data_IF_686693373633
#
_entry.id   IF_686693373633
#
_cell.length_a   1.000
_cell.length_b   1.000
_cell.length_c   1.000
_cell.angle_alpha   90.00
_cell.angle_beta   90.00
_cell.angle_gamma   90.00
#
_symmetry.space_group_name_H-M   'P 1'
#
loop_
_entity.id
_entity.type
_entity.pdbx_description
1 polymer ?
#
# COMPACT_ATOMS: atom_id res chain seq x y z
N UNK A 1 -23.69 73.85 16.55
CA UNK A 1 -23.12 72.29 16.40
C UNK A 1 -23.62 70.97 17.45
N UNK A 2 -24.71 71.64 17.97
CA UNK A 2 -25.45 70.75 18.83
C UNK A 2 -26.07 69.44 18.80
N UNK A 3 -26.95 69.81 17.10
CA UNK A 3 -27.97 68.50 16.06
C UNK A 3 -27.11 67.73 15.58
N UNK A 4 -26.11 68.05 15.11
CA UNK A 4 -25.40 67.00 14.13
C UNK A 4 -25.03 66.18 14.80
N UNK A 5 -24.20 65.63 16.24
CA UNK A 5 -23.74 64.62 16.80
C UNK A 5 -24.97 63.66 17.71
N UNK A 6 -25.87 64.38 17.16
CA UNK A 6 -27.46 63.21 17.56
C UNK A 6 -27.62 62.18 16.61
N UNK A 7 -27.24 62.54 15.42
CA UNK A 7 -27.64 61.32 14.07
C UNK A 7 -26.62 60.76 14.02
N UNK A 8 -25.22 60.71 14.56
CA UNK A 8 -24.51 60.05 13.94
C UNK A 8 -24.13 59.49 15.92
N UNK A 9 -24.38 59.25 16.52
CA UNK A 9 -24.74 58.54 17.65
C UNK A 9 -26.02 57.69 17.64
N UNK A 10 -26.72 57.73 17.05
CA UNK A 10 -28.31 56.39 16.67
C UNK A 10 -27.74 55.91 15.44
N UNK A 11 -27.00 56.65 14.74
CA UNK A 11 -26.33 55.74 13.46
C UNK A 11 -24.93 54.30 13.95
N UNK A 12 -25.00 55.39 15.28
CA UNK A 12 -23.01 54.16 15.63
C UNK A 12 -24.12 53.33 16.75
N UNK A 13 -25.35 53.23 17.07
CA UNK A 13 -26.30 52.35 18.11
C UNK A 13 -26.86 51.26 16.91
N UNK A 14 -27.27 51.53 16.31
CA UNK A 14 -27.82 51.09 15.06
C UNK A 14 -26.59 50.03 14.53
N UNK A 15 -25.67 50.22 14.14
CA UNK A 15 -24.39 49.86 13.51
C UNK A 15 -24.04 48.89 14.72
N UNK A 16 -24.31 48.78 16.28
CA UNK A 16 -23.87 48.16 17.06
C UNK A 16 -24.58 46.61 17.31
N UNK A 17 -26.40 46.59 16.46
CA UNK A 17 -26.92 45.27 16.78
C UNK A 17 -27.05 44.49 15.72
N UNK A 18 -26.34 44.33 14.55
CA UNK A 18 -26.20 43.70 13.60
C UNK A 18 -25.05 43.16 13.42
N UNK A 19 -24.29 43.01 14.86
CA UNK A 19 -23.50 41.77 14.84
C UNK A 19 -23.87 39.83 15.06
N UNK A 20 -24.20 39.77 13.24
CA UNK A 20 -24.07 38.61 13.46
C UNK A 20 -23.11 37.57 14.22
N UNK A 21 -23.86 37.09 15.54
CA UNK A 21 -23.07 36.38 16.18
C UNK A 21 -22.84 34.87 15.18
N UNK A 22 -21.18 34.57 15.05
CA UNK A 22 -20.80 33.72 14.30
C UNK A 22 -21.30 32.79 14.58
N UNK A 23 -21.99 32.08 14.30
CA UNK A 23 -22.48 30.88 14.11
C UNK A 23 -21.29 30.01 13.93
N UNK A 24 -20.95 29.47 14.70
CA UNK A 24 -20.13 28.41 14.62
C UNK A 24 -20.79 26.83 13.65
N UNK A 25 -20.93 27.03 12.66
CA UNK A 25 -21.25 25.28 11.37
C UNK A 25 -20.52 24.28 12.27
N UNK A 26 -21.68 23.76 13.13
CA UNK A 26 -20.79 22.43 13.91
C UNK A 26 -20.44 21.64 13.42
N UNK A 27 -19.29 21.25 13.23
CA UNK A 27 -19.33 19.54 11.73
C UNK A 27 -19.94 18.63 12.64
N UNK A 28 -20.42 18.30 11.37
CA UNK A 28 -22.02 16.99 11.85
C UNK A 28 -21.76 16.27 11.12
N UNK A 29 -21.04 15.17 11.38
CA UNK A 29 -20.76 13.91 10.17
C UNK A 29 -22.32 13.59 9.79
N UNK A 30 -22.18 12.96 8.51
CA UNK A 30 -23.11 12.90 7.55
C UNK A 30 -22.70 11.93 6.31
N UNK A 31 -23.41 11.38 5.74
CA UNK A 31 -23.11 9.96 5.13
C UNK A 31 -23.95 10.87 3.48
N UNK A 32 -23.68 12.78 3.75
CA UNK A 32 -24.42 13.36 2.70
C UNK A 32 -25.86 12.36 1.86
N UNK A 33 -25.99 12.16 0.72
CA UNK A 33 -27.40 12.31 -0.11
C UNK A 33 -27.03 11.23 -1.41
N UNK A 34 -25.81 10.97 -1.93
CA UNK A 34 -24.93 10.55 -2.80
C UNK A 34 -24.48 9.27 -2.86
N UNK A 35 -24.18 8.39 -1.66
CA UNK A 35 -23.23 7.66 -1.51
C UNK A 35 -24.76 6.91 -0.16
N UNK A 36 -24.47 5.25 -0.18
CA UNK A 36 -25.07 4.18 0.71
C UNK A 36 -23.87 3.40 1.27
N UNK A 37 -23.57 3.31 2.67
CA UNK A 37 -22.27 3.06 3.02
C UNK A 37 -22.84 1.77 3.97
N UNK A 38 -24.03 1.33 4.05
CA UNK A 38 -24.59 -0.06 4.98
C UNK A 38 -24.49 -0.60 4.29
N UNK A 39 -23.81 -1.37 3.33
CA UNK A 39 -23.13 -2.43 2.90
C UNK A 39 -21.55 -2.08 2.44
N UNK A 40 -20.72 -1.34 3.13
CA UNK A 40 -19.49 -1.27 2.34
C UNK A 40 -18.66 -2.88 2.36
N UNK A 41 -17.80 -2.93 1.28
CA UNK A 41 -16.80 -3.94 1.05
C UNK A 41 -15.33 -3.81 0.54
N UNK A 42 -15.05 -4.21 0.75
CA UNK A 42 -12.96 -3.61 0.34
C UNK A 42 -12.59 -4.81 -0.82
N UNK A 43 -12.21 -4.49 -1.53
CA UNK A 43 -11.49 -5.13 -2.88
C UNK A 43 -10.03 -4.39 -2.74
N UNK A 44 -9.00 -5.28 -2.66
CA UNK A 44 -7.23 -5.27 -2.97
C UNK A 44 -6.67 -6.58 -2.56
N UNK A 45 -5.70 -5.85 -2.09
CA UNK A 45 -3.98 -6.82 -2.25
C UNK A 45 -3.81 -6.81 -0.85
N UNK A 46 -2.38 -7.23 -0.48
CA UNK A 46 -1.88 -7.62 1.11
C UNK A 46 -2.24 -5.78 1.70
N UNK A 47 -1.94 -4.70 1.61
CA UNK A 47 -2.62 -3.46 2.19
C UNK A 47 -3.76 -3.41 2.66
N UNK A 48 -4.83 -4.10 1.85
CA UNK A 48 -5.87 -3.99 2.64
C UNK A 48 -6.24 -5.22 3.30
N UNK A 49 -5.39 -6.30 3.02
CA UNK A 49 -5.52 -7.27 3.71
C UNK A 49 -5.16 -6.67 5.54
N UNK A 50 -4.24 -6.10 5.66
CA UNK A 50 -3.43 -5.40 6.87
C UNK A 50 -2.04 -6.52 6.57
N UNK A 51 -1.36 -6.46 5.84
CA UNK A 51 -0.31 -7.54 5.30
C UNK A 51 0.74 -6.16 6.09
N UNK A 52 1.79 -6.58 6.78
CA UNK A 52 2.71 -5.36 7.07
C UNK A 52 4.09 -6.17 8.08
N UNK A 53 5.32 -5.99 7.56
CA UNK A 53 6.61 -6.33 8.23
C UNK A 53 7.13 -7.46 7.26
N UNK A 54 6.21 -7.80 6.06
CA UNK A 54 6.86 -9.44 5.62
C UNK A 54 5.93 -10.44 5.68
N UNK A 55 4.59 -10.00 6.67
CA UNK A 55 3.71 -11.21 7.00
C UNK A 55 1.97 -10.61 6.98
N UNK A 56 1.26 -11.81 7.29
CA UNK A 56 0.01 -11.46 7.18
C UNK A 56 -0.42 -11.97 8.88
N UNK A 57 -0.93 -10.50 9.43
CA UNK A 57 -0.93 -11.65 11.06
C UNK A 57 -1.82 -10.84 11.55
N UNK A 58 -2.51 -10.87 13.11
CA UNK A 58 -3.55 -10.34 13.61
C UNK A 58 -3.72 -8.78 14.01
N UNK A 59 -2.33 -8.44 14.76
CA UNK A 59 -1.80 -6.66 14.50
C UNK A 59 -2.09 -6.10 13.33
N UNK A 60 -1.33 -6.26 12.15
CA UNK A 60 -1.55 -5.90 10.95
C UNK A 60 -3.04 -5.74 10.06
N UNK A 61 -3.80 -6.92 10.59
CA UNK A 61 -5.42 -6.72 10.10
C UNK A 61 -6.46 -5.65 11.06
N UNK A 62 -5.87 -5.68 12.67
CA UNK A 62 -6.40 -4.74 13.12
C UNK A 62 -6.26 -3.31 12.94
N UNK A 63 -5.25 -2.65 11.79
CA UNK A 63 -5.46 -1.89 11.50
C UNK A 63 -5.30 -1.42 9.68
N UNK A 64 -5.99 -2.39 9.33
CA UNK A 64 -5.82 -2.47 7.87
C UNK A 64 -7.04 -1.30 7.61
N UNK A 65 -6.19 -0.49 6.15
CA UNK A 65 -6.68 0.58 6.03
C UNK A 65 -8.48 0.49 5.92
N UNK A 66 -9.41 -0.50 4.98
CA UNK A 66 -10.22 -0.36 4.99
C UNK A 66 -11.35 -0.64 6.69
N UNK A 67 -10.38 -1.49 7.16
CA UNK A 67 -10.95 -1.61 8.60
C UNK A 67 -11.32 -0.13 9.25
N UNK A 68 -10.17 0.39 9.15
CA UNK A 68 -10.31 2.12 9.71
C UNK A 68 -11.06 2.72 8.91
N UNK A 69 -11.58 3.00 7.68
CA UNK A 69 -12.36 3.53 6.74
C UNK A 69 -13.93 2.98 7.21
N UNK A 70 -14.19 1.72 7.82
CA UNK A 70 -15.22 0.82 8.20
C UNK A 70 -15.75 1.86 9.39
N UNK A 71 -14.72 1.78 10.33
CA UNK A 71 -15.25 2.59 11.68
C UNK A 71 -15.11 4.06 11.58
N UNK A 72 -14.90 4.90 10.75
CA UNK A 72 -15.06 6.41 9.97
C UNK A 72 -16.87 6.44 9.42
N UNK A 73 -16.74 5.46 8.72
CA UNK A 73 -17.87 4.87 8.05
C UNK A 73 -19.45 4.51 9.08
N UNK A 74 -19.33 3.92 9.85
CA UNK A 74 -20.19 3.94 10.87
C UNK A 74 -20.51 5.07 11.62
N UNK A 75 -19.74 6.29 11.38
CA UNK A 75 -20.02 7.44 12.51
C UNK A 75 -21.14 8.07 11.53
N UNK A 76 -21.52 7.91 10.14
CA UNK A 76 -22.11 8.18 9.85
C UNK A 76 -23.46 7.54 9.07
N UNK A 77 -23.50 6.11 9.50
CA UNK A 77 -24.71 5.38 9.32
C UNK A 77 -24.12 4.11 7.86
N UNK A 78 -22.92 4.17 8.66
CA UNK A 78 -22.09 2.96 7.74
C UNK A 78 -22.18 1.37 8.88
N UNK A 79 -22.38 0.15 7.52
CA UNK A 79 -22.83 -1.09 8.70
C UNK A 79 -21.87 -1.91 9.18
N UNK A 80 -21.86 -2.86 9.53
CA UNK A 80 -21.20 -3.60 10.14
C UNK A 80 -20.08 -3.70 9.21
N UNK A 81 -18.74 -4.16 9.58
CA UNK A 81 -17.41 -4.37 8.57
C UNK A 81 -16.61 -5.68 9.49
N UNK A 82 -16.60 -6.86 8.58
CA UNK A 82 -15.81 -7.72 9.11
C UNK A 82 -14.34 -8.44 8.53
N UNK A 83 -13.43 -8.70 8.67
CA UNK A 83 -12.23 -8.52 8.37
C UNK A 83 -12.01 -10.28 8.76
N UNK A 84 -11.22 -11.22 7.69
CA UNK A 84 -11.17 -12.44 8.35
C UNK A 84 -9.82 -12.66 9.35
N UNK A 85 -9.80 -12.39 10.30
CA UNK A 85 -8.80 -12.25 11.80
C UNK A 85 -8.78 -13.32 12.20
N UNK A 86 -7.07 -13.56 12.31
CA UNK A 86 -6.29 -14.81 13.05
C UNK A 86 -7.35 -14.34 13.67
N UNK A 87 -7.36 -16.24 15.09
CA UNK A 87 -7.33 -16.14 16.53
C UNK A 87 -6.45 -15.42 17.38
N UNK A 88 -6.43 -15.39 18.49
CA UNK A 88 -5.10 -15.05 19.51
C UNK A 88 -4.40 -16.10 19.69
N UNK A 89 -5.09 -17.47 19.38
CA UNK A 89 -4.11 -18.61 19.71
C UNK A 89 -3.27 -18.66 17.97
N UNK A 90 -3.46 -17.82 17.15
CA UNK A 90 -2.86 -17.86 15.77
C UNK A 90 -2.28 -16.53 15.16
N UNK A 91 -2.30 -15.41 16.31
CA UNK A 91 -1.81 -13.93 16.42
C UNK A 91 -1.33 -13.61 15.21
N UNK A 92 -0.05 -14.51 14.94
CA UNK A 92 1.38 -14.06 14.23
C UNK A 92 1.17 -14.49 12.52
N UNK A 93 -0.32 -15.58 12.65
CA UNK A 93 -0.67 -15.58 11.27
C UNK A 93 0.80 -16.21 10.37
N UNK A 94 0.97 -16.05 9.14
CA UNK A 94 1.77 -15.96 8.53
C UNK A 94 3.30 -16.11 8.75
N UNK A 95 3.24 -15.82 10.10
CA UNK A 95 5.12 -15.32 10.55
C UNK A 95 4.75 -13.52 10.09
N UNK A 96 5.94 -12.75 10.49
CA UNK A 96 6.21 -11.16 10.38
C UNK A 96 7.49 -11.16 10.57
N UNK A 97 8.37 -10.02 10.43
CA UNK A 97 9.79 -9.25 10.53
C UNK A 97 9.21 -8.76 11.92
N UNK A 98 10.11 -8.68 12.88
CA UNK A 98 10.24 -7.87 13.84
C UNK A 98 11.46 -7.26 13.92
N UNK A 99 11.85 -5.62 14.30
CA UNK A 99 13.06 -5.15 14.68
C UNK A 99 13.68 -5.65 16.18
N UNK A 100 14.53 -6.34 16.08
CA UNK A 100 15.38 -6.95 17.17
C UNK A 100 16.30 -5.94 17.80
N UNK A 101 16.85 -4.88 16.92
CA UNK A 101 17.99 -4.23 17.69
C UNK A 101 18.43 -3.31 16.70
N UNK A 102 19.04 -2.27 16.98
CA UNK A 102 19.93 -1.40 16.21
C UNK A 102 21.17 -1.30 16.72
N UNK A 103 22.24 -2.24 15.39
CA UNK A 103 23.77 -1.94 16.27
C UNK A 103 24.25 -1.30 15.00
N UNK A 104 25.14 -0.30 15.58
CA UNK A 104 25.78 0.92 14.44
C UNK A 104 24.95 1.42 13.71
N UNK A 105 23.44 1.65 14.56
CA UNK A 105 22.36 2.32 13.43
C UNK A 105 22.00 1.78 12.57
N UNK A 106 22.55 0.27 12.44
CA UNK A 106 21.71 -0.38 11.05
C UNK A 106 20.49 -1.50 11.91
N UNK A 107 19.41 -1.62 11.18
CA UNK A 107 18.54 -2.51 11.24
C UNK A 107 18.82 -3.70 11.53
N UNK A 108 18.66 -4.34 12.92
CA UNK A 108 18.94 -6.16 13.12
C UNK A 108 17.44 -6.71 13.29
N UNK A 109 16.42 -7.30 11.93
CA UNK A 109 15.49 -7.59 12.16
C UNK A 109 15.08 -9.20 12.34
N UNK A 110 13.88 -9.95 12.87
CA UNK A 110 14.24 -11.25 13.02
C UNK A 110 12.66 -12.02 12.72
N UNK A 111 12.62 -13.04 12.19
CA UNK A 111 11.00 -13.76 11.60
C UNK A 111 10.46 -14.20 13.14
N UNK A 112 9.26 -13.81 13.15
CA UNK A 112 7.83 -13.97 14.14
C UNK A 112 7.71 -15.45 13.73
N UNK A 113 7.86 -16.53 14.29
CA UNK A 113 7.55 -17.97 13.78
C UNK A 113 6.88 -19.00 14.74
N UNK A 114 6.03 -17.93 15.99
CA UNK A 114 5.61 -19.17 17.40
C UNK A 114 4.10 -18.67 16.46
N UNK A 115 3.54 -19.13 17.21
CA UNK A 115 1.96 -18.72 16.98
C UNK A 115 1.39 -18.45 15.50
N UNK A 116 1.55 -19.34 14.70
CA UNK A 116 1.66 -19.40 13.06
C UNK A 116 0.30 -20.20 12.58
N UNK A 117 -0.18 -19.63 11.82
CA UNK A 117 -1.87 -20.07 11.28
C UNK A 117 -1.50 -21.24 10.66
N UNK A 118 -0.56 -21.75 10.22
CA UNK A 118 -0.78 -23.00 9.08
C UNK A 118 -1.07 -24.13 9.60
N UNK A 119 -1.67 -24.23 8.28
CA UNK A 119 -2.32 -26.53 8.98
C UNK A 119 -1.71 -26.65 7.77
N UNK A 120 -0.65 -26.59 7.22
CA UNK A 120 0.34 -27.32 6.10
C UNK A 120 1.57 -26.69 5.98
N UNK A 121 2.51 -26.89 6.15
CA UNK A 121 3.71 -26.46 5.46
C UNK A 121 4.39 -27.29 3.76
N UNK A 122 3.67 -27.53 3.41
CA UNK A 122 3.86 -27.76 1.89
C UNK A 122 2.37 -28.68 1.42
N UNK A 123 1.92 -28.01 0.56
CA UNK A 123 2.03 -26.38 0.01
C UNK A 123 1.46 -25.78 1.24
N UNK A 124 2.20 -24.60 1.51
CA UNK A 124 1.77 -23.54 2.70
C UNK A 124 0.18 -23.60 2.65
N UNK A 125 -0.36 -23.78 3.17
CA UNK A 125 -1.52 -23.52 3.97
C UNK A 125 -2.05 -22.85 5.14
N UNK A 126 -2.87 -21.68 5.28
CA UNK A 126 -3.04 -21.14 6.73
C UNK A 126 -4.24 -21.44 7.27
N UNK A 127 -4.82 -21.51 8.08
CA UNK A 127 -5.51 -22.02 9.21
C UNK A 127 -7.28 -21.25 8.25
N UNK A 128 -8.50 -21.82 7.55
CA UNK A 128 -9.45 -21.04 6.49
C UNK A 128 -10.39 -20.35 7.31
N UNK A 129 -11.05 -19.35 7.07
CA UNK A 129 -11.89 -18.36 7.50
C UNK A 129 -12.63 -18.22 6.54
N UNK A 130 -13.98 -18.60 6.73
CA UNK A 130 -15.25 -18.79 5.46
C UNK A 130 -16.51 -18.05 6.22
N UNK A 131 -16.38 -17.71 6.99
CA UNK A 131 -17.52 -16.54 7.75
C UNK A 131 -17.90 -15.24 6.75
N UNK A 132 -18.91 -14.89 6.66
CA UNK A 132 -18.79 -13.76 5.48
C UNK A 132 -17.97 -12.68 5.73
N UNK A 133 -17.55 -11.87 4.97
CA UNK A 133 -16.58 -10.65 5.45
C UNK A 133 -16.88 -9.74 4.08
N UNK A 134 -16.33 -8.66 4.61
CA UNK A 134 -16.49 -7.17 4.28
C UNK A 134 -15.18 -7.00 3.18
N UNK A 135 -14.20 -6.93 4.01
CA UNK A 135 -12.69 -7.10 3.47
C UNK A 135 -12.25 -8.60 3.05
N UNK A 136 -11.92 -7.86 1.57
CA UNK A 136 -12.00 -9.08 0.69
C UNK A 136 -10.13 -9.26 0.36
N UNK A 137 -9.33 -8.02 1.06
CA UNK A 137 -8.16 -7.99 0.98
C UNK A 137 -7.30 -9.33 0.90
N UNK A 138 -6.54 -9.12 -0.12
CA UNK A 138 -5.87 -10.78 -0.73
C UNK A 138 -4.30 -10.40 -1.38
N UNK A 139 -3.49 -11.16 0.13
CA UNK A 139 -1.96 -10.80 -0.38
C UNK A 139 -1.69 -11.18 -1.67
N UNK A 140 -1.05 -10.29 -2.37
CA UNK A 140 -0.01 -11.31 -3.49
C UNK A 140 -0.91 -11.18 -4.62
N UNK A 141 -2.35 -10.22 -4.65
CA UNK A 141 -3.72 -10.71 -5.82
C UNK A 141 -3.03 -9.20 -6.67
N UNK A 142 -3.12 -10.02 -7.87
CA UNK A 142 -2.92 -8.91 -9.00
C UNK A 142 -4.47 -8.73 -10.12
N UNK A 143 -4.22 -7.68 -10.82
CA UNK A 143 -5.40 -7.87 -11.43
C UNK A 143 -5.52 -8.97 -12.67
N UNK A 144 -4.97 -9.41 -12.87
CA UNK A 144 -4.61 -10.59 -14.07
C UNK A 144 -4.57 -12.14 -13.43
N UNK A 145 -4.25 -12.52 -12.16
CA UNK A 145 -4.66 -13.56 -11.18
C UNK A 145 -5.69 -13.32 -10.81
N UNK A 146 -6.56 -12.38 -10.21
CA UNK A 146 -7.91 -11.74 -10.13
C UNK A 146 -8.94 -13.03 -10.80
N UNK A 147 -8.84 -12.97 -12.16
CA UNK A 147 -9.55 -13.54 -13.32
C UNK A 147 -9.23 -15.37 -13.39
N UNK A 148 -7.81 -15.55 -13.41
CA UNK A 148 -7.65 -16.63 -13.07
C UNK A 148 -8.04 -18.06 -12.60
N UNK A 149 -8.37 -19.38 -13.24
CA UNK A 149 -9.16 -20.27 -12.53
C UNK A 149 -7.94 -21.24 -11.77
N UNK A 150 -8.35 -21.98 -10.70
CA UNK A 150 -7.45 -22.21 -10.27
C UNK A 150 -6.72 -21.72 -8.76
N UNK A 151 -6.34 -20.16 -9.29
CA UNK A 151 -5.85 -19.59 -7.82
C UNK A 151 -6.36 -19.59 -6.90
N UNK A 152 -7.12 -20.14 -6.09
CA UNK A 152 -8.08 -20.71 -5.10
C UNK A 152 -7.99 -21.57 -4.54
N UNK A 153 -6.99 -22.49 -5.15
CA UNK A 153 -6.74 -24.15 -4.57
C UNK A 153 -4.89 -24.24 -3.92
N UNK A 154 -5.17 -25.18 -3.47
CA UNK A 154 -3.84 -25.27 -2.46
C UNK A 154 -2.78 -25.04 -3.52
N UNK A 155 -2.57 -25.45 -4.57
CA UNK A 155 -1.53 -24.80 -5.38
C UNK A 155 -1.36 -23.66 -5.83
N UNK A 156 -2.49 -22.97 -5.41
CA UNK A 156 -3.04 -21.15 -6.08
C UNK A 156 -2.36 -20.29 -5.05
N UNK A 157 -3.16 -19.35 -4.26
CA UNK A 157 -2.97 -18.05 -3.42
C UNK A 157 -3.58 -18.83 -2.21
N UNK A 158 -2.52 -18.97 -1.32
CA UNK A 158 -2.78 -19.57 0.11
C UNK A 158 -3.80 -18.73 0.87
N UNK A 159 -3.36 -17.34 0.75
CA UNK A 159 -4.29 -16.39 1.53
C UNK A 159 -5.88 -16.12 0.11
N UNK A 160 -6.27 -16.70 -0.47
CA UNK A 160 -7.52 -16.84 -1.59
C UNK A 160 -7.91 -17.93 -0.92
N UNK A 161 -6.96 -19.01 -0.51
CA UNK A 161 -7.71 -20.56 -0.07
C UNK A 161 -7.96 -20.65 0.43
N UNK A 162 -7.28 -19.85 1.75
CA UNK A 162 -8.17 -19.42 2.94
C UNK A 162 -9.30 -19.19 3.14
N UNK A 163 -10.06 -18.54 2.43
CA UNK A 163 -11.33 -18.20 2.33
C UNK A 163 -12.12 -18.53 1.73
N UNK A 164 -12.21 -19.39 1.01
CA UNK A 164 -13.16 -20.41 0.51
C UNK A 164 -13.69 -21.55 1.07
N UNK A 165 -14.58 -22.27 1.39
CA UNK A 165 -15.16 -22.98 2.09
C UNK A 165 -14.37 -24.68 1.09
N UNK A 166 -14.31 -25.58 1.97
CA UNK A 166 -13.99 -26.99 1.20
C UNK A 166 -15.12 -27.50 0.54
N UNK A 167 -14.50 -28.22 -0.77
CA UNK A 167 -15.37 -28.08 -1.92
C UNK A 167 -15.78 -27.44 -2.83
N UNK A 168 -15.01 -26.28 -2.53
CA UNK A 168 -15.39 -24.87 -3.80
C UNK A 168 -14.35 -25.52 -5.33
N UNK A 169 -15.48 -25.32 -5.82
CA UNK A 169 -14.81 -25.89 -7.64
C UNK A 169 -13.43 -25.10 -7.45
N UNK A 170 -12.10 -26.10 -8.02
CA UNK A 170 -11.13 -25.18 -8.38
C UNK A 170 -11.32 -23.64 -9.59
N UNK A 171 -12.29 -23.69 -10.34
CA UNK A 171 -12.65 -22.53 -11.36
C UNK A 171 -12.99 -21.67 -10.80
N UNK A 172 -13.18 -21.66 -9.27
CA UNK A 172 -13.16 -20.34 -8.80
C UNK A 172 -12.72 -19.40 -8.52
N UNK A 173 -12.19 -18.08 -9.22
CA UNK A 173 -11.64 -17.34 -9.33
C UNK A 173 -12.05 -16.13 -8.49
N UNK A 174 -10.75 -15.35 -7.84
CA UNK A 174 -11.04 -14.32 -6.81
C UNK A 174 -12.03 -12.99 -7.48
N UNK A 175 -11.91 -12.89 -8.88
CA UNK A 175 -13.11 -11.57 -9.47
C UNK A 175 -14.32 -12.01 -9.01
N UNK A 176 -14.97 -13.28 -9.35
CA UNK A 176 -16.62 -14.02 -9.01
C UNK A 176 -16.48 -14.12 -7.62
N UNK A 177 -15.69 -14.73 -7.03
CA UNK A 177 -15.55 -14.53 -5.61
C UNK A 177 -16.18 -12.63 -4.85
N UNK A 178 -15.38 -12.16 -5.15
CA UNK A 178 -15.11 -11.08 -4.51
C UNK A 178 -16.30 -9.89 -4.93
N UNK A 179 -16.60 -10.37 -6.41
CA UNK A 179 -18.01 -9.44 -7.07
C UNK A 179 -19.26 -10.00 -6.73
N UNK A 180 -19.37 -11.32 -6.00
CA UNK A 180 -20.82 -12.00 -5.54
C UNK A 180 -20.93 -11.49 -3.96
N UNK A 181 -20.29 -10.69 -3.57
CA UNK A 181 -20.76 -9.91 -1.93
C UNK A 181 -22.09 -8.95 -2.43
N UNK A 182 -22.94 -8.98 -1.62
CA UNK A 182 -23.47 -7.95 -1.63
C UNK A 182 -23.02 -6.60 -1.12
N UNK A 183 -23.34 -5.47 -1.61
CA UNK A 183 -23.02 -4.14 -1.02
C UNK A 183 -23.82 -3.15 -1.31
N UNK A 184 -23.53 -1.87 -0.84
CA UNK A 184 -24.07 -0.87 -1.65
C UNK A 184 -22.69 0.46 -1.65
N UNK A 185 -21.51 0.02 -1.04
CA UNK A 185 -20.21 0.58 -1.29
C UNK A 185 -19.46 -0.35 -1.51
N UNK A 186 -18.50 0.39 -2.16
CA UNK A 186 -16.83 -0.57 -2.43
C UNK A 186 -15.59 0.34 -2.18
N UNK A 187 -14.44 0.23 -1.83
CA UNK A 187 -13.03 0.42 -2.13
C UNK A 187 -12.39 -0.51 -2.85
N UNK A 188 -12.07 0.09 -3.77
CA UNK A 188 -10.49 -1.08 -5.08
C UNK A 188 -9.36 -0.29 -5.32
N UNK A 189 -8.57 -1.68 -4.98
CA UNK A 189 -7.22 -0.93 -4.58
C UNK A 189 -6.44 -2.06 -5.59
N UNK A 190 -6.86 -3.02 -6.26
CA UNK A 190 -5.88 -3.39 -7.00
C UNK A 190 -5.24 -3.02 -8.22
N UNK A 191 -4.25 -3.45 -8.76
CA UNK A 191 -3.44 -3.21 -9.62
C UNK A 191 -1.54 -3.02 -9.24
N UNK A 192 -1.20 -2.77 -7.63
CA UNK A 192 -0.07 -2.20 -7.47
C UNK A 192 0.54 -3.98 -7.76
N UNK A 193 0.55 -4.63 -7.46
CA UNK A 193 1.09 -5.70 -7.57
C UNK A 193 1.55 -6.11 -9.08
N UNK A 194 0.79 -5.73 -10.10
CA UNK A 194 0.99 -5.80 -11.38
C UNK A 194 2.67 -5.23 -12.42
N UNK A 195 2.63 -4.12 -11.15
CA UNK A 195 4.14 -3.40 -11.49
C UNK A 195 4.74 -4.01 -10.68
N UNK A 196 4.92 -3.94 -8.87
CA UNK A 196 5.26 -4.19 -8.09
C UNK A 196 6.64 -5.61 -8.38
N UNK A 197 6.18 -6.72 -8.51
CA UNK A 197 6.23 -7.76 -8.49
C UNK A 197 7.64 -8.30 -9.64
N UNK A 198 7.32 -7.57 -10.72
CA UNK A 198 8.07 -6.96 -11.94
C UNK A 198 9.02 -6.15 -11.22
N UNK A 199 9.40 -5.36 -10.60
CA UNK A 199 10.15 -4.42 -9.72
C UNK A 199 11.11 -4.93 -9.02
N UNK A 200 10.76 -5.93 -7.81
CA UNK A 200 10.95 -6.29 -6.88
C UNK A 200 11.91 -7.30 -7.20
N UNK A 201 11.29 -8.19 -8.52
CA UNK A 201 12.44 -9.62 -8.48
C UNK A 201 13.37 -8.77 -9.76
N UNK A 202 13.76 -7.56 -9.48
CA UNK A 202 14.31 -6.84 -10.76
C UNK A 202 14.36 -6.89 -11.56
N UNK A 203 13.47 -6.94 -12.37
CA UNK A 203 13.05 -6.84 -13.42
C UNK A 203 13.42 -8.24 -14.50
N UNK A 204 13.61 -9.34 -13.88
CA UNK A 204 13.60 -10.44 -14.28
C UNK A 204 12.25 -11.24 -14.79
N UNK A 205 12.21 -11.53 -15.61
CA UNK A 205 10.84 -12.02 -16.29
C UNK A 205 11.24 -14.03 -15.63
N UNK A 206 11.05 -14.51 -14.89
CA UNK A 206 11.14 -15.83 -14.20
C UNK A 206 9.27 -16.74 -14.20
N UNK A 207 8.50 -15.76 -14.29
CA UNK A 207 7.09 -16.11 -13.77
C UNK A 207 6.14 -14.92 -14.10
N UNK A 208 4.51 -15.35 -14.02
CA UNK A 208 3.48 -14.85 -14.05
C UNK A 208 3.24 -13.87 -13.64
N UNK A 209 3.85 -13.44 -12.15
CA UNK A 209 3.62 -12.92 -11.13
C UNK A 209 4.85 -11.46 -11.52
N UNK A 210 5.91 -11.76 -12.04
CA UNK A 210 7.31 -11.04 -12.15
C UNK A 210 6.71 -10.56 -13.96
N UNK A 211 5.99 -10.49 -14.42
CA UNK A 211 5.76 -9.53 -15.73
C UNK A 211 4.97 -8.28 -15.40
N UNK A 212 5.44 -7.43 -15.82
CA UNK A 212 4.13 -6.35 -15.79
C UNK A 212 3.00 -7.00 -16.76
N UNK A 213 1.25 -6.18 -16.29
CA UNK A 213 0.34 -6.72 -16.81
C UNK A 213 0.56 -5.60 -18.21
N UNK A 214 -0.03 -6.00 -19.04
CA UNK A 214 0.07 -5.01 -20.49
C UNK A 214 -1.79 -4.15 -19.98
N UNK A 215 -1.01 -2.59 -20.27
CA UNK A 215 -1.70 -1.54 -20.41
C UNK A 215 -3.93 -1.66 -20.60
N UNK A 216 -3.80 -2.72 -22.04
CA UNK A 216 -5.10 -3.38 -22.40
C UNK A 216 -5.19 -3.93 -22.00
N UNK A 217 -4.36 -4.95 -20.96
CA UNK A 217 -5.20 -6.46 -20.14
C UNK A 217 -5.66 -5.65 -18.98
N UNK A 218 -5.17 -4.64 -18.18
CA UNK A 218 -5.10 -3.80 -17.19
C UNK A 218 -6.78 -3.15 -17.40
N UNK A 219 -6.87 -1.95 -18.72
CA UNK A 219 -7.84 -1.39 -18.90
C UNK A 219 -9.18 -2.64 -18.94
N UNK A 220 -9.00 -3.59 -19.74
CA UNK A 220 -10.31 -4.95 -19.66
C UNK A 220 -10.81 -5.17 -18.49
N UNK A 221 -9.82 -5.46 -17.87
CA UNK A 221 -10.15 -6.40 -16.35
C UNK A 221 -10.56 -5.47 -15.00
N UNK A 222 -10.30 -4.06 -15.64
CA UNK A 222 -10.49 -3.07 -14.49
C UNK A 222 -11.78 -2.34 -14.68
N UNK A 223 -12.14 -2.26 -16.33
CA UNK A 223 -13.59 -2.45 -16.73
C UNK A 223 -14.57 -3.20 -16.39
N UNK A 224 -14.24 -4.55 -16.54
CA UNK A 224 -15.08 -5.76 -15.90
C UNK A 224 -15.58 -5.84 -14.55
N UNK A 225 -14.63 -5.27 -13.48
CA UNK A 225 -14.64 -5.31 -12.07
C UNK A 225 -15.76 -4.13 -11.71
N UNK A 226 -15.67 -3.01 -12.54
CA UNK A 226 -16.20 -1.66 -12.35
C UNK A 226 -17.80 -2.16 -12.61
N UNK A 227 -17.94 -2.29 -14.05
CA UNK A 227 -19.00 -2.39 -14.59
C UNK A 227 -19.76 -3.42 -13.47
N UNK A 228 -19.13 -4.40 -12.93
CA UNK A 228 -20.20 -5.69 -12.22
C UNK A 228 -20.36 -4.98 -10.75
N UNK A 229 -19.58 -4.32 -10.22
CA UNK A 229 -19.57 -3.71 -8.93
C UNK A 229 -20.89 -2.29 -9.17
N UNK A 230 -20.85 -2.24 -9.95
CA UNK A 230 -21.51 -0.65 -10.41
C UNK A 230 -23.11 -1.24 -10.86
N UNK A 231 -23.36 -2.24 -11.53
CA UNK A 231 -24.79 -2.96 -11.69
C UNK A 231 -25.84 -2.15 -11.40
N UNK A 232 -25.78 -2.28 -10.06
CA UNK A 232 -27.01 -1.73 -8.95
C UNK A 232 -26.97 -0.35 -8.80
N UNK A 233 -25.95 1.04 -9.37
CA UNK A 233 -25.63 2.34 -9.45
C UNK A 233 -25.10 2.43 -8.09
N UNK A 234 -24.13 1.50 -7.62
CA UNK A 234 -23.44 1.53 -6.37
C UNK A 234 -22.37 2.41 -6.67
N UNK A 235 -22.28 2.43 -5.33
CA UNK A 235 -21.32 4.07 -5.46
C UNK A 235 -19.18 3.18 -4.34
N UNK A 236 -18.29 4.29 -4.77
CA UNK A 236 -16.98 3.68 -4.33
C UNK A 236 -16.15 4.37 -4.72
N UNK A 237 -14.78 3.96 -4.59
CA UNK A 237 -13.40 4.58 -4.41
C UNK A 237 -12.72 3.77 -5.38
N UNK A 238 -12.15 3.96 -6.30
CA UNK A 238 -10.98 3.35 -6.93
C UNK A 238 -9.52 4.17 -6.46
N UNK A 239 -8.62 3.33 -5.88
CA UNK A 239 -7.26 3.77 -5.69
C UNK A 239 -6.24 3.84 -6.91
N UNK A 240 -5.77 5.15 -6.87
CA UNK A 240 -4.40 5.02 -7.95
C UNK A 240 -3.37 3.87 -7.44
N UNK A 241 -2.11 3.80 -8.12
CA UNK A 241 -1.39 2.89 -7.63
C UNK A 241 -0.28 4.06 -7.90
N UNK A 242 0.76 3.91 -6.50
CA UNK A 242 1.78 4.52 -6.21
C UNK A 242 3.09 4.62 -7.34
N UNK A 243 3.83 5.06 -6.85
CA UNK A 243 5.40 4.52 -7.39
C UNK A 243 5.84 3.50 -6.62
N UNK A 244 6.04 2.38 -6.77
CA UNK A 244 6.51 1.13 -6.45
C UNK A 244 8.13 1.27 -6.46
N UNK A 245 8.75 2.28 -7.24
CA UNK A 245 10.08 2.50 -6.93
C UNK A 245 10.56 3.63 -5.85
N UNK A 246 9.18 4.05 -5.07
CA UNK A 246 9.64 5.04 -4.12
C UNK A 246 9.64 4.71 -2.83
N UNK A 247 9.74 3.13 -2.56
CA UNK A 247 9.14 3.05 -1.09
C UNK A 247 10.32 2.56 -0.97
N UNK A 248 10.65 2.42 0.84
CA UNK A 248 12.12 2.26 1.48
C UNK A 248 12.37 0.54 0.60
N UNK A 249 11.68 -0.24 0.11
CA UNK A 249 12.35 -1.42 -0.52
C UNK A 249 13.33 -1.23 -1.64
N UNK A 250 13.23 0.20 -2.25
CA UNK A 250 14.29 0.51 -3.24
C UNK A 250 15.09 1.86 -2.90
N UNK A 251 14.71 2.39 -1.81
CA UNK A 251 15.50 3.91 -1.45
C UNK A 251 16.51 3.63 -0.60
N UNK A 252 16.18 2.72 0.41
CA UNK A 252 17.32 2.43 1.48
C UNK A 252 18.59 2.41 1.11
N UNK A 253 18.84 1.12 0.31
CA UNK A 253 19.85 0.85 0.10
C UNK A 253 20.71 1.47 -1.52
N UNK A 254 21.55 2.82 -0.78
CA UNK A 254 21.88 3.70 -2.29
C UNK A 254 23.43 3.08 -2.35
N UNK A 255 23.74 3.40 -4.07
CA UNK A 255 24.94 3.23 -4.05
C UNK A 255 26.02 3.42 -3.33
N UNK A 256 25.40 4.89 -2.96
CA UNK A 256 26.90 5.56 -2.14
C UNK A 256 27.16 4.75 -0.56
N UNK A 257 26.32 4.56 -0.09
CA UNK A 257 26.04 3.63 1.30
C UNK A 257 26.16 2.26 0.97
N UNK A 258 26.65 2.07 -0.08
CA UNK A 258 27.07 0.48 -0.37
C UNK A 258 28.89 0.73 -0.76
N UNK A 259 29.17 1.97 -1.15
CA UNK A 259 30.55 2.03 -1.24
C UNK A 259 30.99 2.83 -0.36
N UNK A 260 30.58 3.51 0.75
CA UNK A 260 31.02 3.81 1.75
C UNK A 260 31.18 2.78 2.95
N UNK A 261 30.28 1.68 2.47
CA UNK A 261 30.44 0.25 3.17
C UNK A 261 31.53 -0.38 2.49
N UNK A 262 32.18 -0.68 1.67
CA UNK A 262 33.11 -1.01 1.02
C UNK A 262 34.52 -0.55 1.20
N UNK A 263 33.89 1.07 1.41
CA UNK A 263 35.52 1.83 1.19
C UNK A 263 35.77 1.86 2.86
N UNK A 264 34.62 1.43 3.53
CA UNK A 264 35.32 1.53 4.79
C UNK A 264 36.34 -0.10 5.51
N UNK A 265 35.96 -1.15 4.72
CA UNK A 265 36.37 -2.27 5.22
C UNK A 265 37.75 -2.63 4.17
N UNK A 266 37.85 -1.12 3.28
CA UNK A 266 39.10 -1.80 2.22
C UNK A 266 40.38 -0.96 2.00
N UNK A 267 41.44 -0.74 2.51
CA UNK A 267 42.73 -0.07 1.96
C UNK A 267 42.35 0.65 0.62
N UNK A 268 42.35 -0.21 -0.24
CA UNK A 268 42.08 0.19 -1.72
C UNK A 268 40.38 0.94 -2.31
N UNK A 269 40.41 1.90 -2.58
CA UNK A 269 39.43 2.87 -2.39
C UNK A 269 38.15 2.42 -3.83
N UNK A 270 37.43 1.99 -4.02
CA UNK A 270 36.33 1.39 -4.63
C UNK A 270 35.50 2.56 -5.48
N UNK A 271 35.48 2.96 -6.51
CA UNK A 271 34.77 4.25 -7.28
C UNK A 271 33.54 3.62 -7.92
N UNK A 272 33.58 2.49 -8.10
CA UNK A 272 32.32 1.61 -9.24
C UNK A 272 31.48 0.45 -8.06
N UNK A 273 30.39 0.56 -8.21
CA UNK A 273 29.63 -1.20 -8.18
C UNK A 273 29.09 -1.33 -9.28
N UNK A 274 29.47 -2.33 -10.35
CA UNK A 274 29.19 -3.10 -11.31
C UNK A 274 28.13 -3.76 -11.15
N UNK A 275 26.75 -3.77 -12.30
CA UNK A 275 25.84 -4.12 -12.32
C UNK A 275 25.56 -5.20 -13.78
N UNK A 276 24.77 -6.09 -13.39
CA UNK A 276 24.38 -6.73 -14.59
C UNK A 276 22.95 -5.97 -15.32
N UNK A 277 23.19 -5.92 -16.92
CA UNK A 277 21.80 -5.19 -17.05
C UNK A 277 21.89 -6.27 -18.70
N UNK A 278 20.41 -5.80 -19.40
CA UNK A 278 20.27 -6.67 -20.55
C UNK A 278 20.90 -6.05 -21.57
N UNK A 279 21.49 -5.41 -21.15
CA UNK A 279 23.33 -4.53 -22.79
C UNK A 279 24.55 -5.16 -22.09
N UNK A 280 24.41 -5.89 -21.00
CA UNK A 280 25.72 -6.01 -20.21
C UNK A 280 26.00 -5.53 -19.53
N UNK A 281 27.20 -6.19 -18.47
CA UNK A 281 27.54 -5.43 -17.39
C UNK A 281 28.10 -3.84 -17.21
N UNK A 282 27.75 -3.10 -16.19
CA UNK A 282 28.31 -1.69 -16.12
C UNK A 282 28.39 -0.76 -15.07
N UNK A 283 29.26 0.34 -15.29
CA UNK A 283 29.10 0.79 -13.44
C UNK A 283 27.82 1.32 -12.86
N UNK A 284 26.88 1.17 -11.85
CA UNK A 284 26.03 1.67 -11.53
C UNK A 284 26.03 3.53 -11.18
N UNK A 285 25.00 3.77 -11.78
CA UNK A 285 24.59 5.26 -11.19
C UNK A 285 23.74 5.21 -9.96
N UNK A 286 23.71 6.49 -9.62
CA UNK A 286 22.49 6.52 -8.57
C UNK A 286 21.10 7.23 -9.10
N UNK A 287 20.43 6.63 -10.09
CA UNK A 287 19.53 6.12 -10.32
C UNK A 287 18.95 4.79 -10.78
N UNK A 288 20.08 3.46 -10.42
CA UNK A 288 19.78 2.39 -9.97
C UNK A 288 18.94 1.84 -8.79
N UNK A 289 18.20 1.08 -8.49
CA UNK A 289 17.78 0.87 -7.20
C UNK A 289 18.19 -0.46 -6.57
N UNK A 290 19.00 -0.22 -5.68
CA UNK A 290 19.73 -2.23 -4.70
C UNK A 290 18.48 -2.01 -3.88
N UNK A 291 17.75 -3.60 -4.20
CA UNK A 291 16.82 -4.12 -3.89
C UNK A 291 17.14 -3.60 -1.72
N UNK A 292 16.38 -3.63 -0.42
CA UNK A 292 16.57 -3.70 0.92
C UNK A 292 17.44 -4.63 0.94
N UNK A 293 16.67 -6.32 0.65
CA UNK A 293 17.47 -7.94 1.06
C UNK A 293 18.88 -7.52 0.28
N UNK A 294 19.45 -6.60 -0.57
CA UNK A 294 20.80 -6.97 -0.78
C UNK A 294 21.78 -6.50 0.06
N UNK A 295 21.77 -5.86 1.24
CA UNK A 295 22.55 -4.96 2.26
C UNK A 295 22.75 -5.99 3.27
N UNK A 296 21.58 -7.36 3.41
CA UNK A 296 21.46 -8.29 4.38
C UNK A 296 22.13 -9.64 3.70
N UNK A 297 22.60 -9.76 2.24
CA UNK A 297 22.96 -10.50 1.75
C UNK A 297 24.67 -10.83 1.91
N UNK A 298 24.90 -9.69 2.28
CA UNK A 298 26.55 -9.95 2.66
C UNK A 298 27.22 -10.32 1.42
N UNK A 299 26.88 -10.56 0.10
CA UNK A 299 27.52 -10.82 -1.23
C UNK A 299 28.62 -9.64 -1.54
N UNK A 300 28.53 -8.24 -0.86
CA UNK A 300 29.45 -7.28 -2.16
C UNK A 300 30.65 -7.67 -1.73
N UNK A 301 31.14 -7.40 -2.27
CA UNK A 301 33.16 -7.46 -2.34
C UNK A 301 33.56 -9.32 -2.45
N UNK A 302 32.44 -10.38 -1.91
CA UNK A 302 32.84 -11.93 -1.46
C UNK A 302 33.08 -12.22 -3.33
N UNK A 303 34.77 -12.22 -3.23
CA UNK A 303 35.41 -13.14 -4.02
C UNK A 303 34.39 -14.68 -4.99
N UNK A 304 34.36 -14.50 -6.10
CA UNK A 304 34.15 -15.70 -7.26
C UNK A 304 35.10 -16.78 -7.02
N UNK A 305 35.04 -17.88 -7.62
CA UNK A 305 36.41 -19.19 -7.79
C UNK A 305 37.15 -18.61 -8.20
N UNK A 306 37.31 -17.29 -9.37
CA UNK A 306 38.07 -16.69 -10.14
C UNK A 306 38.83 -15.46 -9.40
N UNK A 307 38.58 -15.45 -7.82
CA UNK A 307 38.98 -14.40 -7.10
C UNK A 307 38.35 -13.02 -7.48
N UNK A 308 37.58 -12.66 -8.34
CA UNK A 308 37.02 -11.32 -8.88
C UNK A 308 35.89 -11.48 -7.68
N UNK A 309 35.95 -10.00 -7.24
CA UNK A 309 34.93 -9.75 -5.94
C UNK A 309 33.50 -9.43 -6.30
N UNK A 310 32.20 -9.54 -6.04
CA UNK A 310 31.48 -9.53 -6.50
C UNK A 310 30.91 -7.86 -6.42
N UNK A 311 29.98 -7.43 -7.17
CA UNK A 311 29.44 -5.89 -7.65
C UNK A 311 30.38 -5.23 -7.82
N UNK A 312 31.82 -5.60 -7.60
CA UNK A 312 33.33 -4.13 -7.70
C UNK A 312 34.03 -4.46 -8.82
N UNK A 313 33.82 -5.82 -9.68
CA UNK A 313 34.31 -5.91 -11.15
C UNK A 313 33.20 -6.13 -12.12
N UNK A 314 33.18 -5.61 -13.32
CA UNK A 314 32.32 -5.98 -14.05
C UNK A 314 32.39 -7.14 -14.68
N UNK A 315 33.51 -8.50 -14.34
CA UNK A 315 33.29 -9.68 -14.92
C UNK A 315 32.29 -10.44 -13.74
N UNK A 316 31.98 -9.97 -12.19
CA UNK A 316 31.44 -10.61 -11.74
C UNK A 316 30.45 -9.40 -10.76
N UNK A 317 29.45 -8.64 -11.76
CA UNK A 317 28.61 -7.52 -11.24
C UNK A 317 27.56 -7.86 -10.30
N UNK A 318 27.00 -7.47 -9.78
CA UNK A 318 25.55 -7.91 -8.95
C UNK A 318 24.27 -7.86 -9.61
N UNK A 319 23.66 -9.45 -9.35
CA UNK A 319 22.83 -9.85 -10.16
C UNK A 319 21.32 -9.29 -10.36
N UNK A 320 20.57 -8.80 -12.10
CA UNK A 320 18.97 -8.27 -12.11
C UNK A 320 18.38 -8.48 -10.42
N UNK A 321 18.25 -9.60 -9.90
CA UNK A 321 16.91 -9.83 -9.08
C UNK A 321 17.69 -9.05 -7.41
N UNK A 322 18.60 -8.52 -7.59
CA UNK A 322 19.15 -7.21 -6.65
C UNK A 322 19.10 -5.88 -6.69
N UNK A 323 18.94 -5.50 -8.16
CA UNK A 323 19.31 -4.04 -8.99
C UNK A 323 18.29 -3.80 -10.01
N UNK A 324 16.97 -3.06 -9.64
CA UNK A 324 16.59 -2.24 -10.75
C UNK A 324 17.40 -1.16 -11.14
N UNK A 325 17.35 -1.55 -12.56
CA UNK A 325 18.12 -0.48 -13.13
C UNK A 325 17.38 0.38 -13.92
N UNK A 326 17.87 1.99 -14.29
CA UNK A 326 17.76 3.06 -14.25
C UNK A 326 16.36 2.93 -15.42
N UNK A 327 16.88 2.11 -16.86
CA UNK A 327 16.05 1.63 -17.72
C UNK A 327 14.19 1.51 -16.99
N UNK A 328 14.93 0.33 -16.21
CA UNK A 328 13.86 -0.69 -15.69
C UNK A 328 12.79 0.13 -14.81
N UNK A 329 13.56 0.53 -14.51
CA UNK A 329 12.66 1.88 -13.17
C UNK A 329 11.47 2.41 -14.27
N UNK A 330 12.25 3.35 -15.36
CA UNK A 330 11.47 4.29 -15.93
C UNK A 330 10.09 3.45 -16.59
N UNK A 331 10.32 1.86 -17.04
CA UNK A 331 9.42 0.81 -17.48
C UNK A 331 8.12 0.90 -16.63
N UNK A 332 8.90 0.45 -15.37
CA UNK A 332 8.07 0.54 -14.12
C UNK A 332 6.58 1.82 -14.03
N UNK A 333 7.59 2.69 -13.66
CA UNK A 333 7.44 3.96 -13.92
C UNK A 333 5.87 4.60 -14.74
N UNK A 334 6.37 4.21 -15.91
CA UNK A 334 5.84 4.23 -17.24
C UNK A 334 4.38 3.60 -17.44
N UNK A 335 4.34 2.34 -16.62
CA UNK A 335 3.71 1.34 -16.72
C UNK A 335 2.62 1.59 -15.73
N UNK A 336 3.27 2.59 -14.38
CA UNK A 336 1.57 2.56 -13.39
C UNK A 336 1.44 4.24 -13.86
N UNK A 337 1.71 5.20 -14.39
CA UNK A 337 1.30 6.26 -15.29
C UNK A 337 0.24 5.80 -16.34
N UNK A 338 0.38 4.89 -16.86
CA UNK A 338 -0.49 4.23 -17.70
C UNK A 338 -2.03 3.44 -16.99
N UNK A 339 -1.60 3.00 -16.18
CA UNK A 339 -2.57 2.76 -15.37
C UNK A 339 -3.86 3.82 -14.42
N UNK A 340 -2.93 4.51 -13.95
CA UNK A 340 -3.62 5.70 -13.37
C UNK A 340 -4.45 6.66 -14.34
N UNK A 341 -4.05 6.87 -15.17
CA UNK A 341 -4.74 7.49 -16.10
C UNK A 341 -5.98 6.47 -16.60
N UNK A 342 -6.12 5.51 -16.99
CA UNK A 342 -7.02 4.40 -16.87
C UNK A 342 -8.19 4.50 -15.69
N UNK A 343 -7.26 3.99 -14.31
CA UNK A 343 -8.71 4.30 -13.14
C UNK A 343 -8.73 5.45 -12.84
N UNK A 344 -8.35 6.36 -13.51
CA UNK A 344 -9.08 7.92 -13.20
C UNK A 344 -10.11 8.02 -14.39
N UNK A 345 -10.00 7.62 -15.49
CA UNK A 345 -10.73 7.38 -16.47
C UNK A 345 -12.23 7.08 -16.21
N UNK A 346 -11.79 5.65 -16.07
CA UNK A 346 -12.90 4.54 -15.44
C UNK A 346 -13.70 5.06 -13.95
N UNK A 347 -13.32 5.60 -13.33
CA UNK A 347 -13.35 6.48 -12.41
C UNK A 347 -14.78 7.40 -12.39
N UNK A 348 -13.89 8.78 -13.20
CA UNK A 348 -14.78 9.22 -14.01
C UNK A 348 -16.22 8.69 -14.72
N UNK A 349 -15.91 8.45 -15.62
CA UNK A 349 -17.13 7.46 -16.75
C UNK A 349 -18.09 6.69 -15.50
N UNK A 350 -18.20 6.28 -14.62
CA UNK A 350 -18.90 5.83 -13.71
C UNK A 350 -19.53 6.59 -12.43
N UNK A 351 -18.77 7.55 -12.52
CA UNK A 351 -19.49 8.72 -11.41
C UNK A 351 -18.58 8.21 -9.82
N UNK A 352 -17.50 7.45 -9.96
CA UNK A 352 -16.68 6.74 -8.67
C UNK A 352 -15.69 8.40 -8.14
N UNK A 353 -15.16 7.80 -6.83
CA UNK A 353 -14.41 9.08 -6.21
C UNK A 353 -13.10 8.20 -6.48
N UNK A 354 -12.00 9.08 -6.43
CA UNK A 354 -10.64 8.65 -6.58
C UNK A 354 -9.79 8.90 -5.66
N UNK A 355 -9.25 7.58 -4.92
CA UNK A 355 -8.28 8.00 -3.90
C UNK A 355 -7.01 8.21 -4.60
N UNK A 356 -6.01 9.29 -4.35
CA UNK A 356 -4.78 9.82 -5.32
C UNK A 356 -4.15 9.51 -4.54
N UNK A 357 -3.86 8.19 -3.95
CA UNK A 357 -2.52 7.21 -3.69
C UNK A 357 -1.15 7.61 -3.74
N UNK A 358 -1.43 8.03 -5.24
CA UNK A 358 0.06 8.27 -5.97
C UNK A 358 0.45 9.79 -5.47
N UNK A 359 -0.41 10.40 -5.45
CA UNK A 359 0.01 11.77 -5.42
C UNK A 359 0.21 11.81 -4.08
N UNK A 360 -0.30 10.90 -2.83
CA UNK A 360 -0.25 10.56 -1.34
C UNK A 360 0.99 10.38 -1.15
N UNK A 361 1.55 9.14 -1.82
CA UNK A 361 2.51 8.43 -1.47
C UNK A 361 3.83 9.54 -1.67
N UNK A 362 3.76 10.11 -3.30
CA UNK A 362 5.08 10.86 -3.82
C UNK A 362 5.46 12.36 -2.81
N UNK A 363 4.36 12.77 -1.87
CA UNK A 363 4.34 13.97 -0.92
C UNK A 363 4.95 13.19 0.10
N UNK A 364 4.76 12.16 0.66
CA UNK A 364 5.35 11.24 1.71
C UNK A 364 6.60 10.87 1.55
N UNK A 365 7.22 10.67 0.36
CA UNK A 365 8.51 10.26 -0.21
C UNK A 365 9.43 11.51 0.47
N UNK A 366 8.81 12.65 0.35
CA UNK A 366 9.71 14.24 0.40
C UNK A 366 9.46 14.54 1.92
N UNK A 367 8.84 13.94 2.63
CA UNK A 367 8.05 14.63 3.86
C UNK A 367 7.17 15.37 4.28
N UNK A 368 6.16 15.01 5.18
CA UNK A 368 5.26 15.55 5.70
C UNK A 368 5.21 15.81 6.78
N UNK A 369 4.34 16.90 7.10
CA UNK A 369 3.66 16.72 8.78
C UNK A 369 2.23 16.82 8.87
N UNK A 370 1.90 16.27 9.37
CA UNK A 370 0.20 15.39 9.59
C UNK A 370 0.06 15.63 11.11
N UNK A 371 -0.89 16.59 11.67
CA UNK A 371 -1.05 16.22 12.83
C UNK A 371 -0.13 16.18 14.03
N UNK A 372 0.88 17.21 13.52
CA UNK A 372 1.98 17.15 14.52
C UNK A 372 3.23 16.37 14.14
N UNK A 373 2.71 15.04 13.39
CA UNK A 373 3.82 13.77 13.20
C UNK A 373 4.54 14.19 12.07
N UNK A 374 6.04 14.08 12.02
CA UNK A 374 6.59 13.75 10.65
C UNK A 374 6.85 12.25 10.51
N UNK A 375 6.11 12.64 8.82
CA UNK A 375 5.88 11.19 8.50
C UNK A 375 7.00 11.27 7.18
N UNK A 376 7.41 9.98 6.43
CA UNK A 376 8.13 9.95 5.25
C UNK A 376 8.64 8.83 4.42
N UNK A 377 8.95 8.34 3.81
CA UNK A 377 9.30 7.11 3.23
C UNK A 377 11.00 6.22 3.96
N UNK A 378 11.39 7.35 4.91
CA UNK A 378 12.87 6.65 5.59
C UNK A 378 12.16 5.34 6.12
N UNK A 379 13.01 4.20 5.76
CA UNK A 379 13.06 3.28 6.57
C UNK A 379 13.24 3.32 8.26
N UNK A 380 12.44 2.65 8.81
CA UNK A 380 12.52 2.66 10.25
C UNK A 380 11.65 3.94 10.78
N UNK A 381 12.38 4.96 10.49
CA UNK A 381 12.24 6.06 11.37
C UNK A 381 11.65 7.30 10.44
N UNK A 382 11.12 6.90 9.55
CA UNK A 382 9.86 7.60 8.91
C UNK A 382 8.69 7.42 8.84
N UNK A 383 8.52 6.71 10.12
CA UNK A 383 6.62 6.43 10.42
C UNK A 383 5.70 5.96 9.35
N UNK A 384 5.78 5.92 7.79
CA UNK A 384 4.86 5.46 6.96
C UNK A 384 4.97 3.78 6.76
N UNK A 385 6.31 3.43 6.51
CA UNK A 385 7.02 2.15 5.97
C UNK A 385 7.00 1.22 6.75
N UNK A 386 6.50 -0.23 7.05
CA UNK A 386 7.14 -1.08 7.68
C UNK A 386 8.39 -1.93 7.81
N UNK A 387 8.40 -2.56 8.40
CA UNK A 387 10.31 -3.59 7.66
C UNK A 387 10.34 -4.31 6.77
N UNK A 388 9.53 -4.56 5.98
CA UNK A 388 9.66 -4.82 4.53
C UNK A 388 9.96 -3.95 3.65
N UNK A 389 9.88 -2.29 3.85
CA UNK A 389 10.03 -1.54 2.87
C UNK A 389 8.84 -1.56 2.27
N UNK A 390 7.91 -2.11 1.98
CA UNK A 390 6.78 -2.15 1.01
C UNK A 390 5.67 -2.02 1.78
N UNK A 391 5.56 -2.39 2.96
CA UNK A 391 3.52 -2.06 3.26
C UNK A 391 3.83 -1.10 4.57
N UNK A 392 2.43 -0.86 4.62
CA UNK A 392 2.28 0.54 5.49
C UNK A 392 2.17 -0.16 7.11
N UNK A 393 3.24 1.28 7.98
CA UNK A 393 2.42 0.94 9.37
C UNK A 393 1.47 0.85 9.80
N UNK A 394 0.81 1.07 10.72
CA UNK A 394 -0.23 1.59 11.81
C UNK A 394 -0.34 3.35 10.65
N UNK A 395 0.30 3.79 11.31
CA UNK A 395 0.56 5.71 11.00
C UNK A 395 0.40 5.44 9.11
N UNK A 396 0.88 4.68 8.61
CA UNK A 396 0.59 4.69 7.16
C UNK A 396 -0.75 4.30 6.74
N UNK A 397 -1.61 3.17 7.51
CA UNK A 397 -2.73 3.14 7.22
C UNK A 397 -4.03 3.60 7.61
N UNK A 398 -3.39 4.48 8.57
CA UNK A 398 -4.51 5.50 8.67
C UNK A 398 -4.55 6.70 7.83
N UNK A 399 -3.10 6.91 7.33
CA UNK A 399 -2.90 8.41 6.65
C UNK A 399 -3.86 7.41 5.03
N UNK A 400 -3.27 6.59 4.74
CA UNK A 400 -4.08 5.73 3.71
C UNK A 400 -5.69 6.22 3.79
N UNK A 401 -6.58 5.56 4.55
CA UNK A 401 -7.45 5.54 5.26
C UNK A 401 -8.02 7.21 5.10
N UNK A 402 -7.17 7.68 5.57
CA UNK A 402 -7.71 9.22 5.33
C UNK A 402 -7.74 9.72 3.98
N UNK A 403 -6.53 9.52 3.11
CA UNK A 403 -7.06 9.61 1.49
C UNK A 403 -7.93 9.33 1.03
N UNK A 404 -9.00 7.94 1.44
CA UNK A 404 -10.00 7.44 0.93
C UNK A 404 -10.87 7.95 1.66
N UNK A 405 -11.09 8.33 2.55
CA UNK A 405 -11.87 9.39 3.51
C UNK A 405 -12.00 11.13 2.90
N UNK A 406 -10.90 11.26 2.17
CA UNK A 406 -10.85 12.66 1.55
C UNK A 406 -12.05 12.40 0.38
N UNK A 407 -11.42 11.64 -0.49
CA UNK A 407 -11.85 11.21 -1.92
C UNK A 407 -13.15 10.65 -1.68
N UNK A 408 -13.76 10.73 -0.60
CA UNK A 408 -15.24 10.22 -0.17
C UNK A 408 -15.97 11.60 0.19
N UNK A 409 -15.57 12.46 0.72
CA UNK A 409 -16.33 13.12 0.73
C UNK A 409 -16.27 14.24 -0.27
N UNK A 410 -15.12 14.48 -0.89
CA UNK A 410 -15.12 15.32 -1.67
C UNK A 410 -16.07 14.68 -2.80
N UNK A 411 -16.44 13.71 -3.63
CA UNK A 411 -16.94 13.29 -4.27
C UNK A 411 -19.10 13.04 -4.63
N UNK A 412 -19.04 12.66 -3.03
CA UNK A 412 -20.60 12.12 -2.67
C UNK A 412 -20.93 13.45 -1.38
N UNK A 413 -20.17 13.85 -1.24
CA UNK A 413 -20.53 15.20 -0.43
C UNK A 413 -21.26 14.73 1.27
N UNK A 414 -20.20 13.84 1.96
CA UNK A 414 -20.03 13.17 2.84
C UNK A 414 -19.38 14.26 3.72
N UNK A 415 -19.52 13.88 5.37
CA UNK A 415 -18.48 14.56 6.35
C UNK A 415 -18.73 13.51 6.77
N UNK A 416 -17.76 12.88 6.50
CA UNK A 416 -16.92 11.27 6.86
C UNK A 416 -15.78 11.76 7.96
N UNK A 417 -15.57 11.62 9.04
CA UNK A 417 -14.25 12.07 9.70
C UNK A 417 -13.54 11.55 9.34
N UNK A 418 -11.93 12.07 9.52
CA UNK A 418 -10.57 11.60 9.37
C UNK A 418 -10.36 10.78 10.71
N UNK A 419 -9.60 9.74 10.91
CA UNK A 419 -8.83 9.17 11.30
C UNK A 419 -7.53 10.64 12.29
N UNK A 420 -7.56 10.71 13.67
CA UNK A 420 -5.94 11.35 13.72
C UNK A 420 -5.35 10.36 13.63
N UNK A 421 -4.58 10.66 13.05
CA UNK A 421 -3.00 9.86 12.63
C UNK A 421 -1.78 9.70 14.23
N UNK A 422 -1.93 10.36 15.48
CA UNK A 422 -1.44 10.11 16.91
C UNK A 422 -1.59 8.98 17.38
N UNK A 423 -2.73 8.32 17.04
CA UNK A 423 -3.11 7.16 17.87
C UNK A 423 -2.89 6.45 17.43
N UNK A 424 -1.74 5.74 16.46
CA UNK A 424 -1.43 5.12 15.49
C UNK A 424 0.19 5.10 15.59
N UNK A 425 0.76 3.75 15.95
CA UNK A 425 2.21 3.81 16.13
C UNK A 425 2.80 3.54 14.63
N UNK A 426 4.15 4.23 14.89
CA UNK A 426 5.14 3.72 13.45
C UNK A 426 5.18 2.34 13.70
N UNK A 427 7.35 2.12 13.45
CA UNK A 427 7.77 0.39 13.75
C UNK A 427 7.41 0.54 15.22
N UNK A 428 7.81 -0.64 15.69
CA UNK A 428 8.16 -0.87 17.24
C UNK A 428 9.42 -0.81 17.35
N UNK A 429 9.84 -0.14 18.46
CA UNK A 429 11.44 -0.15 18.46
C UNK A 429 11.96 -0.96 19.87
N UNK A 430 13.10 -1.97 19.70
CA UNK A 430 12.96 -3.07 20.57
C UNK A 430 13.04 -2.35 21.87
#
# INVERSE_FOLDING_TARGET
MKRRNLYIGVALVILSITACKPTLDEYTPTAGTKADFSKYIAIGNSLSAGYADGGLYLEGQKVAFPLLIAEQLQKVGGGEFKSPFFSEEQSNGSGYLRLKALVNGQPVTEQVTDKLAYRSASPKLLTKFTDPINNLGVPGMRMDMAFAPYIGTAAGNMYFERLLPEGTLPTMNYFTYSTSQNHTFFTFSLGNNDVLGYATNGAVNDGPTTTLTSTALFNSLLNNYVSTLTVKKQKGVLATIPDVTSVPYFTTVTRELLLAGVNAASTTKVTDIYIATKSGPRAATDQDYFVLPFSAAGLLGVPNENKIPYGLHPLNPVEDKYVLDVTEAKEVVARVNEFNKIIKSVAASNQLAVADVNAFLTAVKNGIRIDGLAVSAKYITGNGFSLDGIHLTPIGNALMANVFIEAINKTYGAQVPRLNISDFRGVKLP
#
